data_IF_923610231994
#
_entry.id   IF_923610231994
#
_cell.length_a   1.000
_cell.length_b   1.000
_cell.length_c   1.000
_cell.angle_alpha   90.00
_cell.angle_beta   90.00
_cell.angle_gamma   90.00
#
_symmetry.space_group_name_H-M   'P 1'
#
loop_
_entity.id
_entity.type
_entity.pdbx_description
1 polymer ?
#
# COMPACT_ATOMS: atom_id res chain seq x y z
N UNK A 1 -55.68 -10.27 45.69
CA UNK A 1 -54.26 -9.89 45.70
C UNK A 1 -54.50 -8.30 46.26
N UNK A 2 -53.25 -7.86 47.14
CA UNK A 2 -53.76 -6.70 47.98
C UNK A 2 -52.86 -5.26 46.64
N UNK A 3 -53.99 -4.00 46.87
CA UNK A 3 -53.70 -3.04 45.49
C UNK A 3 -51.78 -2.84 45.45
N UNK A 4 -51.07 -2.87 45.91
CA UNK A 4 -49.85 -2.71 46.67
C UNK A 4 -49.09 -4.09 46.37
N UNK A 5 -49.62 -4.97 45.59
CA UNK A 5 -48.85 -6.07 45.28
C UNK A 5 -48.78 -5.72 43.83
N UNK A 6 -50.08 -5.14 43.07
CA UNK A 6 -50.30 -5.25 42.10
C UNK A 6 -49.60 -4.01 41.03
N UNK A 7 -49.27 -2.62 42.15
CA UNK A 7 -48.56 -1.95 41.88
C UNK A 7 -47.20 -2.06 41.52
N UNK A 8 -46.59 -2.63 42.57
CA UNK A 8 -45.45 -3.09 42.58
C UNK A 8 -44.66 -4.45 40.95
N UNK A 9 -45.81 -5.04 40.68
CA UNK A 9 -45.67 -5.86 39.83
C UNK A 9 -45.77 -4.89 38.27
N UNK A 10 -46.62 -4.17 38.16
CA UNK A 10 -46.13 -2.94 37.35
C UNK A 10 -45.30 -2.19 37.38
N UNK A 11 -44.64 -1.67 38.34
CA UNK A 11 -43.49 -0.62 38.08
C UNK A 11 -42.22 -1.83 37.72
N UNK A 12 -42.47 -3.16 38.01
CA UNK A 12 -41.07 -3.87 37.58
C UNK A 12 -40.46 -4.16 36.40
N UNK A 13 -42.46 -4.09 35.51
CA UNK A 13 -42.07 -4.37 34.03
C UNK A 13 -42.11 -3.19 33.08
N UNK A 14 -42.79 -2.03 33.78
CA UNK A 14 -42.07 -0.64 33.30
C UNK A 14 -40.72 -0.47 33.37
N UNK A 15 -40.30 -0.39 34.50
CA UNK A 15 -38.64 -0.71 34.21
C UNK A 15 -37.36 -1.67 33.81
N UNK A 16 -37.98 -2.83 33.12
CA UNK A 16 -37.14 -3.51 32.45
C UNK A 16 -37.70 -3.27 31.27
N UNK A 17 -38.68 -2.64 30.41
CA UNK A 17 -38.62 -2.03 29.19
C UNK A 17 -38.39 -0.93 28.85
N UNK A 18 -37.88 -0.16 29.96
CA UNK A 18 -37.35 1.23 29.66
C UNK A 18 -36.19 0.52 29.72
N UNK A 19 -35.50 -0.36 30.61
CA UNK A 19 -33.46 -0.93 30.29
C UNK A 19 -33.86 -1.56 29.12
N UNK A 20 -34.67 -2.84 28.48
CA UNK A 20 -34.70 -2.96 27.31
C UNK A 20 -34.65 -2.18 26.16
N UNK A 21 -35.42 -0.96 26.08
CA UNK A 21 -35.32 0.00 25.01
C UNK A 21 -33.90 0.60 25.11
N UNK A 22 -32.97 1.02 26.19
CA UNK A 22 -31.90 1.84 26.46
C UNK A 22 -30.92 0.76 25.68
N UNK A 23 -30.78 -0.32 26.20
CA UNK A 23 -30.21 -1.25 25.46
C UNK A 23 -30.58 -1.87 24.34
N UNK A 24 -30.96 -1.49 23.43
CA UNK A 24 -31.30 -1.89 22.19
C UNK A 24 -30.93 -0.50 21.12
N UNK A 25 -30.88 0.70 22.11
CA UNK A 25 -30.77 1.43 21.29
C UNK A 25 -29.41 1.70 21.52
N UNK A 26 -28.74 1.91 22.61
CA UNK A 26 -27.02 1.76 22.39
C UNK A 26 -26.24 0.38 21.81
N UNK A 27 -27.30 -0.47 21.86
CA UNK A 27 -26.67 -1.30 20.70
C UNK A 27 -26.66 -0.52 19.15
N UNK A 28 -27.62 -0.11 18.56
CA UNK A 28 -27.65 0.61 17.43
C UNK A 28 -26.77 1.85 17.54
N UNK A 29 -25.34 2.05 18.10
CA UNK A 29 -24.38 2.64 17.59
C UNK A 29 -24.26 2.22 15.77
N UNK A 30 -25.18 2.74 15.19
CA UNK A 30 -24.66 2.73 13.41
C UNK A 30 -22.94 1.93 13.14
N UNK A 31 -22.73 1.09 12.62
CA UNK A 31 -21.16 0.89 12.63
C UNK A 31 -20.86 2.22 12.01
N UNK A 32 -19.54 2.54 12.61
CA UNK A 32 -19.37 3.76 12.13
C UNK A 32 -18.18 3.35 10.62
N UNK A 33 -18.75 4.02 9.41
CA UNK A 33 -18.74 3.45 8.44
C UNK A 33 -17.35 3.94 8.31
N UNK A 34 -16.10 3.05 8.51
CA UNK A 34 -14.79 3.55 8.21
C UNK A 34 -14.80 4.90 7.31
N UNK A 35 -13.81 6.27 7.32
CA UNK A 35 -14.12 7.13 6.93
C UNK A 35 -14.20 6.97 5.24
N UNK A 36 -15.02 6.73 4.29
CA UNK A 36 -14.83 6.49 2.85
C UNK A 36 -13.86 7.54 2.20
N UNK A 37 -11.99 7.25 2.19
CA UNK A 37 -11.51 8.12 1.24
C UNK A 37 -12.15 8.61 0.42
N UNK A 38 -12.05 10.53 0.20
CA UNK A 38 -12.92 10.62 -0.49
C UNK A 38 -12.30 10.63 -1.85
N UNK A 39 -12.91 10.34 -2.73
CA UNK A 39 -12.93 10.23 -3.87
C UNK A 39 -12.63 11.13 -4.87
N UNK A 40 -11.45 12.02 -4.90
CA UNK A 40 -10.33 12.33 -5.31
C UNK A 40 -8.89 11.32 -5.64
N UNK A 41 -9.21 10.86 -6.85
CA UNK A 41 -7.84 10.52 -7.28
C UNK A 41 -6.84 11.07 -7.83
N UNK A 42 -5.97 11.35 -7.14
CA UNK A 42 -4.51 12.28 -7.21
C UNK A 42 -3.93 11.48 -8.34
N UNK A 43 -3.72 11.97 -9.75
CA UNK A 43 -2.54 11.03 -10.72
C UNK A 43 -1.44 11.85 -10.05
N UNK A 44 -0.33 11.12 -9.80
CA UNK A 44 1.02 11.44 -9.74
C UNK A 44 2.03 10.66 -10.68
N UNK A 45 2.82 11.85 -10.64
CA UNK A 45 4.18 11.29 -11.74
C UNK A 45 5.28 10.82 -10.38
N UNK A 46 5.47 9.13 -10.88
CA UNK A 46 6.33 8.24 -10.06
C UNK A 46 7.80 8.42 -10.28
N UNK A 47 7.99 9.15 -11.75
CA UNK A 47 9.01 8.76 -12.27
C UNK A 47 9.85 10.23 -12.33
N UNK A 48 11.04 10.39 -11.45
CA UNK A 48 11.62 11.78 -11.43
C UNK A 48 13.01 11.52 -12.46
N UNK A 49 12.76 12.30 -12.90
CA UNK A 49 13.65 12.57 -14.36
C UNK A 49 15.38 12.88 -13.91
N UNK A 50 15.45 13.02 -12.69
CA UNK A 50 16.69 13.21 -11.84
C UNK A 50 17.23 11.56 -11.47
N UNK A 51 16.33 10.88 -11.64
CA UNK A 51 16.82 9.30 -11.71
C UNK A 51 16.27 7.97 -13.26
N UNK A 52 17.33 8.80 -13.96
CA UNK A 52 17.09 7.78 -15.15
C UNK A 52 17.24 6.39 -14.92
N UNK A 53 16.49 5.53 -15.59
CA UNK A 53 16.84 4.14 -15.81
C UNK A 53 18.33 3.82 -15.37
N UNK A 54 18.24 2.79 -14.70
CA UNK A 54 19.72 2.06 -14.56
C UNK A 54 19.81 1.75 -15.75
N UNK A 55 20.80 2.10 -16.13
CA UNK A 55 21.55 0.89 -17.57
C UNK A 55 22.51 -0.11 -17.37
N UNK A 56 22.30 -1.31 -16.27
CA UNK A 56 23.16 -1.97 -15.45
C UNK A 56 24.15 -1.30 -15.29
N UNK A 57 24.37 -0.42 -14.37
CA UNK A 57 25.40 0.43 -14.40
C UNK A 57 26.12 0.10 -12.42
N UNK A 58 27.68 -0.07 -12.27
CA UNK A 58 27.88 -0.41 -10.78
C UNK A 58 27.15 -0.14 -9.94
N UNK A 59 26.65 -0.58 -8.96
CA UNK A 59 26.16 -0.06 -7.42
C UNK A 59 24.33 -0.38 -7.63
N UNK A 60 24.28 -0.91 -8.74
CA UNK A 60 22.59 -1.63 -8.24
C UNK A 60 22.18 -2.97 -8.14
N UNK A 61 22.85 -3.63 -6.90
CA UNK A 61 22.95 -5.12 -6.55
C UNK A 61 22.10 -5.31 -6.16
N UNK A 62 21.22 -4.63 -5.39
CA UNK A 62 19.58 -4.90 -5.15
C UNK A 62 18.62 -4.83 -6.52
N UNK A 63 18.18 -6.19 -6.07
CA UNK A 63 17.06 -6.42 -7.49
C UNK A 63 16.17 -7.78 -7.35
N UNK A 64 15.09 -7.70 -6.94
CA UNK A 64 14.03 -8.28 -6.60
C UNK A 64 13.00 -8.80 -7.95
N UNK A 65 13.11 -9.65 -8.50
CA UNK A 65 12.17 -9.82 -9.29
C UNK A 65 10.81 -10.67 -9.45
N UNK A 66 9.59 -10.97 -10.19
CA UNK A 66 8.49 -10.92 -10.49
C UNK A 66 7.42 -10.71 -11.81
N UNK A 67 6.95 -12.05 -11.90
CA UNK A 67 5.95 -11.96 -13.10
C UNK A 67 4.89 -11.58 -13.01
N UNK A 68 4.19 -11.17 -13.92
CA UNK A 68 2.92 -10.98 -14.09
C UNK A 68 2.41 -10.44 -15.68
N UNK A 69 0.85 -10.73 -15.53
CA UNK A 69 -0.08 -10.19 -16.78
C UNK A 69 -0.84 -8.66 -16.34
N UNK A 70 0.03 -7.73 -16.49
CA UNK A 70 -0.10 -6.28 -15.74
C UNK A 70 -1.31 -5.50 -16.53
N UNK A 71 -1.26 -6.11 -18.07
CA UNK A 71 -1.84 -5.48 -19.28
C UNK A 71 -3.15 -6.24 -19.47
N UNK A 72 -3.58 -7.45 -19.03
CA UNK A 72 -4.55 -8.25 -19.16
C UNK A 72 -4.62 -8.49 -20.65
N UNK A 73 -2.97 -9.11 -21.15
CA UNK A 73 -3.51 -9.76 -22.34
C UNK A 73 -3.23 -11.57 -22.49
N UNK A 74 -2.40 -11.94 -21.44
CA UNK A 74 -2.07 -13.20 -21.21
C UNK A 74 -1.10 -13.95 -21.29
N UNK A 75 0.31 -12.32 -21.70
CA UNK A 75 1.34 -12.54 -21.54
C UNK A 75 1.80 -12.27 -20.46
N UNK A 76 3.08 -12.47 -19.55
CA UNK A 76 3.84 -12.28 -18.31
C UNK A 76 4.66 -11.23 -18.73
N UNK A 77 4.38 -9.88 -18.18
CA UNK A 77 5.33 -8.83 -17.98
C UNK A 77 6.28 -9.15 -16.58
N UNK A 78 7.63 -8.86 -17.24
CA UNK A 78 9.02 -9.17 -15.65
C UNK A 78 8.56 -7.45 -15.47
N UNK A 79 8.82 -7.84 -14.01
CA UNK A 79 8.97 -6.58 -12.60
C UNK A 79 10.16 -6.30 -12.27
N UNK A 80 11.18 -5.82 -12.43
CA UNK A 80 12.51 -5.21 -11.93
C UNK A 80 12.31 -4.54 -10.34
N UNK A 81 12.24 -4.49 -9.79
CA UNK A 81 12.62 -3.63 -8.27
C UNK A 81 13.98 -3.41 -8.24
N UNK A 82 14.80 -2.61 -8.14
CA UNK A 82 15.90 -2.25 -7.67
C UNK A 82 16.32 -1.06 -6.70
N UNK A 83 17.63 -1.01 -6.35
CA UNK A 83 17.89 0.42 -5.80
C UNK A 83 19.29 0.16 -6.00
N UNK A 84 20.18 1.01 -5.91
CA UNK A 84 21.49 1.78 -5.89
C UNK A 84 21.89 1.53 -4.10
N UNK A 85 22.31 -0.04 -4.15
CA UNK A 85 22.90 -0.94 -2.91
C UNK A 85 24.10 -1.93 -3.59
N UNK A 86 25.05 -1.42 -3.12
CA UNK A 86 26.27 -2.57 -3.77
C UNK A 86 26.17 -3.86 -2.42
N UNK A 87 27.07 -4.85 -2.85
CA UNK A 87 26.53 -5.79 -2.02
C UNK A 87 28.11 -5.38 -1.16
N UNK A 88 28.05 -6.28 0.34
CA UNK A 88 28.96 -5.96 1.09
C UNK A 88 30.02 -6.75 0.55
N UNK A 89 31.34 -6.73 0.33
CA UNK A 89 32.39 -6.87 -0.10
C UNK A 89 32.81 -8.11 1.04
N UNK A 90 32.45 -8.04 2.66
CA UNK A 90 33.40 -9.05 3.64
C UNK A 90 31.84 -10.08 3.66
N UNK A 91 30.40 -9.78 3.02
CA UNK A 91 29.34 -10.81 2.97
C UNK A 91 28.47 -10.46 2.06
N UNK A 92 28.59 -11.55 1.04
CA UNK A 92 27.90 -11.12 -0.35
C UNK A 92 26.51 -11.42 -0.47
N UNK A 93 25.79 -11.77 1.07
CA UNK A 93 24.41 -11.92 1.41
C UNK A 93 24.15 -10.36 2.08
N UNK A 94 24.87 -9.10 2.12
CA UNK A 94 24.48 -8.14 2.67
C UNK A 94 24.56 -7.18 1.93
N UNK A 95 23.21 -6.13 2.17
CA UNK A 95 24.05 -4.76 0.67
C UNK A 95 24.79 -4.06 2.03
N UNK A 96 25.43 -2.93 1.03
CA UNK A 96 25.48 -1.79 1.93
C UNK A 96 24.62 -0.64 1.63
N UNK A 97 24.37 0.04 2.85
CA UNK A 97 22.67 0.90 2.31
C UNK A 97 23.35 2.18 2.92
N UNK A 98 22.95 3.02 2.23
CA UNK A 98 23.04 4.51 2.45
C UNK A 98 22.02 5.09 3.90
N UNK A 99 21.94 6.53 4.28
CA UNK A 99 20.93 7.09 4.94
C UNK A 99 19.56 7.80 3.70
N UNK A 100 19.65 7.45 2.23
CA UNK A 100 19.07 6.94 1.53
C UNK A 100 19.58 6.87 -0.19
N UNK A 101 19.05 6.53 -1.19
CA UNK A 101 19.25 6.07 -2.03
C UNK A 101 18.08 6.31 -3.49
N UNK A 102 18.41 6.04 -4.74
CA UNK A 102 17.39 5.74 -5.51
C UNK A 102 17.58 4.38 -5.30
N UNK A 103 15.76 4.22 -5.83
CA UNK A 103 14.87 3.38 -5.90
C UNK A 103 14.12 3.14 -7.42
N UNK A 104 13.90 2.04 -7.89
CA UNK A 104 13.26 1.55 -9.52
C UNK A 104 12.51 0.78 -9.62
N UNK A 105 11.34 0.67 -10.09
CA UNK A 105 10.68 -0.40 -10.87
C UNK A 105 10.29 -0.03 -12.30
N UNK A 106 11.38 -1.37 -12.32
CA UNK A 106 11.23 -1.30 -14.54
C UNK A 106 10.30 -2.56 -14.72
N UNK A 107 9.61 -2.18 -15.62
CA UNK A 107 8.61 -3.34 -16.59
C UNK A 107 8.78 -3.60 -17.49
N UNK A 108 9.48 -5.00 -17.68
CA UNK A 108 9.55 -5.32 -19.04
C UNK A 108 8.80 -6.29 -19.89
N UNK A 109 8.07 -5.84 -21.10
CA UNK A 109 7.05 -6.35 -21.76
C UNK A 109 7.71 -7.93 -22.45
N UNK A 110 6.82 -8.91 -22.59
CA UNK A 110 7.47 -9.91 -23.54
C UNK A 110 7.98 -9.59 -24.52
N UNK A 111 8.43 -8.92 -25.39
CA UNK A 111 9.23 -8.39 -26.43
C UNK A 111 10.35 -7.81 -26.31
N UNK A 112 10.81 -7.37 -24.70
CA UNK A 112 12.07 -6.56 -24.46
C UNK A 112 11.63 -5.27 -24.11
N UNK A 113 10.55 -4.58 -24.17
CA UNK A 113 10.52 -2.96 -24.08
C UNK A 113 10.18 -2.55 -22.61
N UNK A 114 11.07 -1.60 -21.99
CA UNK A 114 11.54 -1.20 -20.73
C UNK A 114 10.63 -0.08 -20.32
N UNK A 115 9.83 0.15 -19.49
CA UNK A 115 8.87 1.09 -18.85
C UNK A 115 9.35 1.13 -17.52
N UNK A 116 9.77 2.34 -17.16
CA UNK A 116 10.11 2.95 -15.78
C UNK A 116 8.91 3.41 -15.01
N UNK A 117 8.36 2.69 -14.05
CA UNK A 117 7.26 2.91 -13.80
C UNK A 117 7.48 3.84 -12.22
N UNK A 118 8.13 3.69 -11.90
CA UNK A 118 9.12 4.50 -10.50
C UNK A 118 10.39 4.45 -10.42
N UNK A 119 10.58 6.04 -10.07
CA UNK A 119 12.15 6.23 -9.81
C UNK A 119 12.19 7.39 -9.41
N UNK A 120 12.83 7.14 -7.61
CA UNK A 120 13.09 8.41 -6.73
C UNK A 120 14.00 8.39 -5.73
N UNK A 121 14.27 9.48 -5.23
CA UNK A 121 15.20 8.99 -3.94
C UNK A 121 14.36 8.96 -2.83
N UNK A 122 14.67 7.76 -1.85
CA UNK A 122 13.98 7.04 -0.94
C UNK A 122 14.85 7.14 0.31
N UNK A 123 14.48 7.93 1.32
CA UNK A 123 15.29 8.65 2.64
C UNK A 123 14.95 7.38 3.80
N UNK A 124 16.21 6.65 4.43
CA UNK A 124 16.29 6.05 5.22
C UNK A 124 14.84 4.81 5.23
N UNK A 125 14.83 4.31 3.83
CA UNK A 125 13.94 3.52 3.55
C UNK A 125 13.77 2.65 2.55
N UNK A 126 12.42 1.39 2.40
CA UNK A 126 12.02 0.50 1.57
C UNK A 126 11.52 1.09 0.47
N UNK A 127 11.49 0.26 -0.30
CA UNK A 127 10.36 0.53 -1.61
C UNK A 127 9.90 -1.22 -1.62
N UNK A 128 8.48 -1.51 -1.35
CA UNK A 128 7.86 -2.77 -1.73
C UNK A 128 6.69 -2.62 -2.55
N UNK A 129 6.69 -3.64 -3.77
CA UNK A 129 5.93 -3.75 -4.66
C UNK A 129 4.68 -4.90 -4.70
N UNK A 130 3.90 -4.81 -4.86
CA UNK A 130 2.65 -6.03 -4.50
C UNK A 130 2.42 -5.73 -5.72
N UNK A 131 1.74 -6.97 -6.39
CA UNK A 131 0.92 -7.08 -7.63
C UNK A 131 -0.48 -7.42 -7.73
N UNK A 132 -1.57 -6.66 -7.44
CA UNK A 132 -2.61 -6.40 -7.27
C UNK A 132 -3.07 -7.93 -8.04
N UNK A 133 -4.47 -8.76 -7.61
CA UNK A 133 -4.65 -9.23 -8.51
C UNK A 133 -6.21 -8.71 -9.03
N UNK A 134 -6.54 -8.65 -10.12
CA UNK A 134 -7.65 -8.24 -10.39
C UNK A 134 -8.61 -8.72 -10.31
N UNK A 135 -9.27 -7.69 -9.81
CA UNK A 135 -10.91 -7.74 -9.60
C UNK A 135 -11.88 -7.70 -10.12
N UNK A 136 -12.71 -8.39 -10.57
CA UNK A 136 -14.49 -8.08 -11.33
C UNK A 136 -14.16 -6.75 -12.56
N UNK A 137 -13.90 -6.99 -13.76
CA UNK A 137 -13.97 -6.02 -14.33
C UNK A 137 -12.76 -4.74 -14.02
N UNK A 138 -11.77 -4.90 -13.35
CA UNK A 138 -10.39 -4.69 -12.84
C UNK A 138 -9.45 -5.01 -13.95
N UNK A 139 -8.30 -4.40 -14.39
CA UNK A 139 -6.79 -5.11 -14.83
C UNK A 139 -6.18 -5.07 -13.50
N UNK A 140 -4.96 -6.23 -13.68
CA UNK A 140 -3.92 -5.74 -12.55
C UNK A 140 -3.28 -5.00 -12.15
N UNK A 141 -2.53 -4.63 -11.42
CA UNK A 141 -2.01 -2.93 -11.20
C UNK A 141 -0.72 -3.58 -10.17
N UNK A 142 -0.03 -2.60 -10.05
CA UNK A 142 1.09 -2.64 -9.31
C UNK A 142 0.49 -1.60 -7.60
N UNK A 143 1.18 -2.35 -6.60
CA UNK A 143 0.98 -1.20 -5.37
C UNK A 143 2.03 -1.15 -5.02
N UNK A 144 2.69 -0.08 -5.17
CA UNK A 144 3.82 0.62 -4.57
C UNK A 144 3.70 1.20 -3.20
N UNK A 145 4.49 0.81 -2.50
CA UNK A 145 4.73 1.24 -0.69
C UNK A 145 5.57 1.67 -0.70
N UNK A 146 6.00 2.82 -0.59
CA UNK A 146 7.15 3.54 -0.43
C UNK A 146 7.14 4.05 1.46
N UNK A 147 8.33 2.94 2.20
CA UNK A 147 8.56 2.91 3.60
C UNK A 147 9.47 4.40 3.79
N UNK A 148 9.34 5.32 4.47
CA UNK A 148 10.66 6.16 4.78
C UNK A 148 10.17 6.38 6.15
N UNK A 149 11.48 6.96 6.48
CA UNK A 149 11.83 7.33 8.06
C UNK A 149 10.85 8.11 8.64
N UNK A 150 9.95 9.33 7.91
CA UNK A 150 8.86 10.03 8.18
C UNK A 150 7.68 9.90 7.49
N UNK A 151 7.59 9.25 6.60
CA UNK A 151 6.57 9.16 5.77
C UNK A 151 6.01 7.64 5.32
N UNK A 152 4.49 6.83 5.21
CA UNK A 152 4.09 6.14 4.62
C UNK A 152 2.98 6.39 3.20
N UNK A 153 3.85 5.92 2.11
CA UNK A 153 2.91 6.44 0.64
C UNK A 153 2.49 5.20 0.05
N UNK A 154 1.26 5.33 -0.47
CA UNK A 154 0.92 4.04 -0.76
C UNK A 154 0.42 4.92 -2.67
N UNK A 155 0.72 3.98 -3.67
CA UNK A 155 0.54 4.14 -4.95
C UNK A 155 -0.15 2.97 -5.61
N UNK A 156 -1.14 3.19 -6.50
CA UNK A 156 -1.78 2.15 -7.07
C UNK A 156 -0.95 2.66 -8.88
N UNK A 157 -0.56 1.82 -9.93
CA UNK A 157 -0.12 1.98 -10.57
C UNK A 157 -0.44 0.78 -11.80
N UNK A 158 -1.02 1.45 -12.32
CA UNK A 158 -1.43 0.61 -13.81
C UNK A 158 -0.80 0.91 -15.33
N UNK A 159 -0.84 -0.29 -15.42
CA UNK A 159 0.21 -0.88 -17.06
C UNK A 159 -0.87 -0.97 -18.05
N UNK A 160 -0.24 -0.39 -19.27
CA UNK A 160 -1.53 -0.59 -20.24
C UNK A 160 -0.25 -0.94 -21.63
N UNK A 161 0.67 -1.58 -21.21
CA UNK A 161 1.52 -1.80 -22.69
C UNK A 161 2.85 -1.17 -22.61
N UNK A 162 3.77 -0.71 -23.38
CA UNK A 162 5.03 -0.38 -23.00
C UNK A 162 5.00 1.26 -23.12
N UNK A 163 5.53 2.40 -22.39
CA UNK A 163 5.15 3.35 -22.19
C UNK A 163 4.04 3.87 -21.35
N UNK A 164 3.21 3.10 -21.47
CA UNK A 164 1.73 3.07 -21.04
C UNK A 164 1.39 3.04 -19.45
N UNK A 165 2.00 4.20 -18.56
CA UNK A 165 1.63 4.17 -16.98
C UNK A 165 0.47 5.01 -16.93
N UNK A 166 -0.31 4.84 -15.32
CA UNK A 166 -0.89 5.62 -14.75
C UNK A 166 -0.75 5.52 -13.17
N UNK A 167 -0.42 6.50 -12.51
CA UNK A 167 -0.42 6.59 -10.91
C UNK A 167 -0.92 6.88 -10.37
N UNK A 168 -1.60 6.74 -9.37
CA UNK A 168 -2.92 7.68 -8.44
C UNK A 168 -2.31 7.44 -6.73
N UNK A 169 -1.97 8.53 -6.09
CA UNK A 169 -1.75 8.34 -4.69
C UNK A 169 -3.10 7.56 -4.02
N UNK A 170 -2.73 6.84 -3.21
CA UNK A 170 -3.95 5.57 -2.56
C UNK A 170 -3.83 6.47 -0.73
N UNK A 171 -2.56 6.86 -0.18
CA UNK A 171 -2.28 7.25 1.24
C UNK A 171 -1.23 8.01 1.03
N UNK A 172 -0.91 9.11 2.00
CA UNK A 172 0.20 9.48 2.17
C UNK A 172 0.16 10.12 3.82
N UNK A 173 0.91 9.34 4.59
CA UNK A 173 0.70 9.54 6.14
C UNK A 173 2.17 9.68 6.81
N UNK A 174 2.36 10.87 7.83
CA UNK A 174 2.96 10.92 8.04
C UNK A 174 3.46 10.01 9.74
N UNK A 175 4.82 9.41 9.54
CA UNK A 175 4.84 8.28 10.30
C UNK A 175 5.33 9.20 12.14
N UNK A 176 5.14 9.27 12.83
CA UNK A 176 5.47 9.64 14.71
C UNK A 176 6.31 8.42 15.12
N UNK A 177 5.76 7.69 14.94
CA UNK A 177 6.70 6.58 15.88
C UNK A 177 6.54 5.02 15.18
N UNK A 178 7.63 4.42 15.22
CA UNK A 178 6.94 2.90 14.31
C UNK A 178 7.84 1.63 15.63
N UNK A 179 7.02 0.32 15.41
CA UNK A 179 7.06 -0.87 16.06
C UNK A 179 7.17 -1.64 15.20
N UNK A 180 8.22 -2.68 15.61
CA UNK A 180 8.51 -3.91 14.00
C UNK A 180 10.53 -3.75 14.35
N UNK A 181 10.07 -5.23 13.20
CA UNK A 181 12.26 -4.68 13.20
C UNK A 181 12.16 -3.86 11.91
N UNK A 182 13.41 -3.06 12.70
CA UNK A 182 13.69 -1.88 11.57
C UNK A 182 13.67 -2.25 10.56
N UNK A 183 13.43 -1.00 9.83
CA UNK A 183 13.38 -1.06 7.96
C UNK A 183 15.02 -1.32 8.39
N UNK A 184 15.34 -2.64 7.54
CA UNK A 184 16.88 -2.63 7.44
C UNK A 184 16.77 -1.21 6.60
N UNK A 185 18.56 -0.72 7.22
CA UNK A 185 18.98 0.54 6.56
C UNK A 185 19.28 -0.20 4.93
#
# INVERSE_FOLDING_TARGET
MKRQQLIWLISGWVLAGILGIMLWIGYRQDAVEPPRLSERTEYVNLVDPNYPAAADEPGWDYRQEVEADLDGDGSLEHILVTARAERSPANPNEYLWDDGQPWQVMVTSPEGEKTLVYSRWVQIGQLRVLVGEPQENERPHLIILELTGANVSMYKVGYNGPGQTNAESLIEVPIINQAGPALLP
#
